data_IF_910770284699
#
_entry.id   IF_910770284699
#
_cell.length_a   1.000
_cell.length_b   1.000
_cell.length_c   1.000
_cell.angle_alpha   90.00
_cell.angle_beta   90.00
_cell.angle_gamma   90.00
#
_symmetry.space_group_name_H-M   'P 1'
#
loop_
_entity.id
_entity.type
_entity.pdbx_description
1 polymer ?
#
# COMPACT_ATOMS: atom_id res chain seq x y z
N UNK A 1 8.02 17.59 13.15
CA UNK A 1 7.69 16.23 13.50
C UNK A 1 7.93 15.50 12.49
N UNK A 2 9.09 14.91 12.13
CA UNK A 2 9.76 13.83 11.26
C UNK A 2 8.82 12.58 11.65
N UNK A 3 8.23 11.84 10.20
CA UNK A 3 7.55 10.54 10.31
C UNK A 3 7.73 9.13 10.61
N UNK A 4 9.32 9.53 10.76
CA UNK A 4 9.73 8.02 11.06
C UNK A 4 10.34 8.28 13.22
N UNK A 5 9.74 9.59 13.95
CA UNK A 5 9.58 10.30 15.35
C UNK A 5 9.42 8.72 16.10
N UNK A 6 9.80 8.47 17.17
CA UNK A 6 9.02 7.28 17.86
C UNK A 6 8.89 5.47 16.87
N UNK A 7 9.55 5.45 15.70
CA UNK A 7 9.36 4.00 15.10
C UNK A 7 9.15 2.80 16.08
N UNK A 8 10.21 2.71 17.26
CA UNK A 8 10.35 1.52 17.62
C UNK A 8 9.11 1.18 18.37
N UNK A 9 8.10 2.51 19.04
CA UNK A 9 6.78 1.89 19.59
C UNK A 9 5.78 1.21 18.84
N UNK A 10 5.71 1.60 17.21
CA UNK A 10 5.09 1.08 16.46
C UNK A 10 5.72 -0.40 15.68
N UNK A 11 7.29 -0.40 15.76
CA UNK A 11 7.93 -1.81 15.30
C UNK A 11 8.04 -2.88 15.92
N UNK A 12 8.42 -2.47 17.14
CA UNK A 12 8.90 -3.25 18.07
C UNK A 12 7.71 -4.85 18.42
N UNK A 13 6.41 -3.98 18.78
CA UNK A 13 5.19 -4.51 18.38
C UNK A 13 5.03 -5.42 17.78
N UNK A 14 4.85 -4.71 16.64
CA UNK A 14 4.57 -5.59 15.45
C UNK A 14 5.83 -6.52 15.21
N UNK A 15 7.15 -6.48 15.59
CA UNK A 15 8.16 -7.62 15.56
C UNK A 15 7.69 -8.72 16.47
N UNK A 16 7.66 -8.18 17.71
CA UNK A 16 7.25 -9.31 18.80
C UNK A 16 6.08 -10.07 18.33
N UNK A 17 4.70 -9.84 17.81
CA UNK A 17 3.88 -10.15 17.42
C UNK A 17 4.12 -11.80 16.89
N UNK A 18 4.92 -11.40 15.80
CA UNK A 18 4.99 -12.29 14.90
C UNK A 18 6.90 -13.28 14.75
N UNK A 19 7.35 -12.75 16.05
CA UNK A 19 8.70 -13.69 16.10
C UNK A 19 8.62 -15.11 16.26
N UNK A 20 7.77 -15.36 16.89
CA UNK A 20 7.62 -16.89 17.06
C UNK A 20 6.79 -17.57 15.70
N UNK A 21 6.44 -17.17 14.80
CA UNK A 21 5.93 -17.71 13.40
C UNK A 21 6.75 -17.82 12.10
N UNK A 22 7.32 -19.04 12.14
CA UNK A 22 7.76 -19.03 11.25
C UNK A 22 7.15 -18.98 9.79
N UNK A 23 7.83 -17.84 9.40
CA UNK A 23 7.39 -16.55 8.12
C UNK A 23 8.51 -15.99 7.53
N UNK A 24 8.74 -15.89 6.25
CA UNK A 24 9.70 -14.79 5.64
C UNK A 24 9.20 -13.72 5.44
N UNK A 25 9.63 -12.69 6.50
CA UNK A 25 9.38 -10.98 6.88
C UNK A 25 9.58 -9.92 6.34
N UNK A 26 8.82 -8.89 6.11
CA UNK A 26 9.75 -8.05 4.95
C UNK A 26 8.98 -6.83 4.90
N UNK A 27 10.37 -5.80 5.23
CA UNK A 27 9.68 -4.27 5.53
C UNK A 27 10.47 -3.48 4.35
N UNK A 28 8.87 -2.57 4.04
CA UNK A 28 9.07 -1.28 2.87
C UNK A 28 8.77 -0.16 3.65
N UNK A 29 9.53 0.66 3.28
CA UNK A 29 9.90 2.26 3.57
C UNK A 29 10.03 3.28 2.75
N UNK A 30 9.80 4.51 3.13
CA UNK A 30 10.03 5.48 2.05
C UNK A 30 11.33 5.62 2.83
N UNK A 31 11.93 6.99 2.06
CA UNK A 31 13.41 7.63 2.50
C UNK A 31 13.38 8.46 4.34
N UNK A 32 11.97 8.27 5.02
CA UNK A 32 11.90 8.86 6.29
C UNK A 32 12.35 8.00 7.01
N UNK A 33 12.26 6.48 6.65
CA UNK A 33 12.99 4.87 7.68
C UNK A 33 14.28 5.23 7.34
N UNK A 34 15.50 6.11 6.09
CA UNK A 34 16.26 5.28 6.15
C UNK A 34 17.59 6.20 7.16
N UNK A 35 16.90 5.48 8.35
CA UNK A 35 17.94 5.50 9.44
C UNK A 35 18.32 4.17 10.29
N UNK A 36 20.06 4.37 9.91
CA UNK A 36 20.75 2.76 10.30
C UNK A 36 20.18 2.24 11.50
N UNK A 37 19.69 2.78 12.73
CA UNK A 37 19.26 2.01 13.61
C UNK A 37 17.77 1.20 13.33
N UNK A 38 17.16 0.82 11.71
CA UNK A 38 16.02 0.66 11.89
C UNK A 38 16.87 -0.41 10.49
N UNK A 39 17.92 -0.26 10.23
CA UNK A 39 18.56 -1.42 9.63
C UNK A 39 19.19 -1.98 10.36
N UNK A 40 19.36 -1.63 11.30
CA UNK A 40 20.25 -2.95 12.38
C UNK A 40 19.00 -3.82 13.20
N UNK A 41 18.15 -3.41 13.47
CA UNK A 41 17.02 -3.42 14.03
C UNK A 41 16.40 -4.59 12.78
N UNK A 42 15.59 -4.41 12.49
CA UNK A 42 15.73 -5.23 11.06
C UNK A 42 16.30 -6.27 10.78
N UNK A 43 17.72 -6.49 10.51
CA UNK A 43 18.37 -7.38 10.52
C UNK A 43 18.85 -8.23 11.68
N UNK A 44 18.53 -7.85 12.85
CA UNK A 44 18.73 -8.72 13.95
C UNK A 44 17.76 -9.63 14.13
N UNK A 45 16.63 -8.80 13.99
CA UNK A 45 15.11 -9.79 14.06
C UNK A 45 15.03 -10.78 12.66
N UNK A 46 15.44 -10.79 11.75
CA UNK A 46 15.49 -11.53 10.80
C UNK A 46 14.45 -10.86 9.10
N UNK A 47 14.43 -9.70 9.48
CA UNK A 47 13.87 -9.42 8.83
C UNK A 47 14.26 -9.05 6.75
N UNK A 48 13.98 -9.57 5.79
CA UNK A 48 13.91 -8.36 4.59
C UNK A 48 13.43 -7.14 4.80
N UNK A 49 14.43 -6.37 3.92
CA UNK A 49 13.72 -5.16 4.01
C UNK A 49 13.98 -4.25 2.63
N UNK A 50 13.42 -3.10 1.81
CA UNK A 50 13.68 -2.46 1.17
C UNK A 50 12.90 -0.95 1.44
N UNK A 51 14.35 0.03 1.64
CA UNK A 51 14.13 1.49 1.97
C UNK A 51 14.56 2.73 1.05
N UNK A 52 13.48 3.34 0.98
CA UNK A 52 14.43 4.47 -0.27
C UNK A 52 15.33 4.85 0.51
N UNK A 53 16.62 5.28 -0.09
CA UNK A 53 17.51 6.14 0.34
C UNK A 53 17.36 7.70 -0.35
N UNK A 54 17.86 8.46 0.01
CA UNK A 54 17.66 9.78 -0.40
C UNK A 54 19.45 9.77 -1.32
N UNK A 55 19.45 10.31 -2.76
CA UNK A 55 20.25 10.77 -3.93
C UNK A 55 21.12 11.49 -2.51
N UNK A 56 22.71 11.32 -3.02
CA UNK A 56 23.65 12.51 -2.61
C UNK A 56 24.83 11.70 -3.72
N UNK A 57 25.57 12.99 -3.50
CA UNK A 57 27.02 12.97 -4.32
C UNK A 57 27.81 11.66 -4.53
N UNK A 58 28.08 11.17 -3.33
CA UNK A 58 28.82 9.66 -3.17
C UNK A 58 28.02 8.80 -4.58
N UNK A 59 26.74 8.54 -3.87
CA UNK A 59 25.54 7.66 -4.70
C UNK A 59 25.76 7.84 -5.89
N UNK A 60 25.44 9.06 -6.54
CA UNK A 60 25.57 9.85 -8.02
C UNK A 60 26.81 9.34 -8.49
N UNK A 61 28.33 9.37 -7.88
CA UNK A 61 29.22 9.34 -8.48
C UNK A 61 29.78 7.89 -8.79
N UNK A 62 29.73 6.61 -7.76
CA UNK A 62 29.24 5.53 -8.06
C UNK A 62 28.59 5.01 -9.58
N UNK A 63 27.64 5.54 -9.81
CA UNK A 63 26.76 5.15 -11.25
C UNK A 63 27.04 6.07 -12.17
N UNK A 64 28.17 6.65 -11.93
CA UNK A 64 28.25 8.32 -13.14
C UNK A 64 28.48 7.37 -14.27
N UNK A 65 29.01 6.31 -14.72
CA UNK A 65 29.01 5.80 -16.09
C UNK A 65 27.58 4.99 -16.32
N UNK A 66 26.63 5.25 -15.63
CA UNK A 66 25.19 5.17 -16.76
C UNK A 66 24.66 6.31 -16.88
N UNK A 67 25.12 7.49 -15.78
CA UNK A 67 24.47 8.58 -16.25
C UNK A 67 24.46 9.46 -17.20
N UNK A 68 25.84 8.81 -18.20
CA UNK A 68 26.05 9.89 -19.66
C UNK A 68 25.12 8.71 -20.71
N UNK A 69 24.35 9.90 -21.78
CA UNK A 69 23.15 9.39 -22.25
C UNK A 69 23.44 8.15 -23.25
N UNK A 70 22.75 7.05 -23.30
CA UNK A 70 22.75 5.68 -24.11
C UNK A 70 23.17 5.78 -25.58
N UNK A 71 24.23 5.53 -26.25
CA UNK A 71 24.37 5.46 -27.21
C UNK A 71 23.24 5.37 -28.62
N UNK A 72 22.81 5.71 -29.58
CA UNK A 72 21.98 6.06 -30.88
C UNK A 72 20.18 6.51 -30.27
N UNK A 73 20.02 6.39 -31.74
CA UNK A 73 18.42 7.09 -31.17
C UNK A 73 17.48 6.81 -30.07
N UNK A 74 17.01 7.72 -29.16
CA UNK A 74 16.18 7.52 -27.87
C UNK A 74 14.79 7.16 -28.43
N UNK A 75 14.11 5.85 -27.89
CA UNK A 75 12.84 5.27 -27.99
C UNK A 75 11.71 6.64 -27.47
N UNK A 76 10.87 7.00 -28.81
CA UNK A 76 9.85 8.11 -28.40
C UNK A 76 8.76 7.46 -27.07
N UNK A 77 8.91 6.31 -27.60
CA UNK A 77 7.67 5.59 -26.55
C UNK A 77 8.03 4.94 -25.26
N UNK A 78 9.22 4.27 -25.18
CA UNK A 78 9.53 3.42 -24.09
C UNK A 78 10.60 4.08 -23.35
N UNK A 79 10.56 3.89 -21.96
CA UNK A 79 11.38 3.93 -20.88
C UNK A 79 12.45 3.43 -20.96
N UNK A 80 13.42 3.24 -20.68
CA UNK A 80 14.77 2.76 -21.05
C UNK A 80 15.12 2.62 -19.28
N UNK A 81 15.26 1.46 -18.70
CA UNK A 81 15.64 1.51 -17.47
C UNK A 81 16.25 0.26 -16.96
N UNK A 82 17.85 1.14 -15.98
CA UNK A 82 19.30 0.07 -15.66
C UNK A 82 18.91 0.19 -14.27
N UNK A 83 19.54 -1.36 -13.82
CA UNK A 83 19.55 -1.57 -12.57
C UNK A 83 20.54 -1.71 -12.14
N UNK A 84 21.67 -0.89 -11.19
CA UNK A 84 23.09 -1.14 -10.53
C UNK A 84 22.79 -1.95 -9.41
N UNK A 85 24.22 -2.70 -8.90
CA UNK A 85 23.81 -2.73 -7.33
C UNK A 85 25.45 -2.48 -7.27
N UNK A 86 25.54 -2.20 -5.78
CA UNK A 86 26.16 -1.23 -5.36
C UNK A 86 26.36 -1.32 -4.16
N UNK A 87 27.81 -1.54 -3.54
CA UNK A 87 28.17 -1.52 -2.15
C UNK A 87 28.31 -0.37 -1.70
N UNK A 88 27.57 0.18 -0.47
CA UNK A 88 27.58 1.61 -0.43
C UNK A 88 27.82 1.97 1.48
N UNK A 89 28.29 2.42 2.05
CA UNK A 89 28.51 2.97 3.40
C UNK A 89 28.26 4.13 3.51
N UNK A 90 27.44 4.93 4.04
CA UNK A 90 27.13 6.13 4.49
C UNK A 90 28.25 6.36 5.87
N UNK A 91 28.71 7.66 6.46
CA UNK A 91 29.40 8.23 7.84
C UNK A 91 28.96 7.52 8.46
N UNK A 92 27.27 7.62 8.51
CA UNK A 92 26.69 7.04 10.13
C UNK A 92 26.06 5.76 10.20
N UNK A 93 26.71 5.02 8.98
CA UNK A 93 26.55 3.52 9.04
C UNK A 93 27.56 2.73 9.93
N UNK A 94 27.16 1.61 10.46
CA UNK A 94 28.05 0.34 11.19
C UNK A 94 28.79 -0.35 10.22
N UNK A 95 28.33 -0.31 8.61
CA UNK A 95 28.56 -1.54 7.90
C UNK A 95 28.32 -1.18 6.91
N UNK A 96 28.98 -1.66 5.36
CA UNK A 96 28.44 -1.42 4.29
C UNK A 96 27.17 -2.21 3.93
N UNK A 97 26.18 -1.61 3.19
CA UNK A 97 25.07 -2.34 2.95
C UNK A 97 24.76 -2.17 1.16
N UNK A 98 24.29 -3.52 0.71
CA UNK A 98 23.64 -3.51 -0.54
C UNK A 98 22.51 -2.10 -0.76
N UNK A 99 22.82 -1.32 -1.81
CA UNK A 99 21.92 -0.86 -2.42
C UNK A 99 21.88 -0.49 -3.69
N UNK A 100 20.72 -0.39 -4.21
CA UNK A 100 20.20 -0.93 -6.01
C UNK A 100 20.34 0.80 -6.37
N UNK A 101 20.49 1.19 -7.58
CA UNK A 101 20.22 2.13 -7.98
C UNK A 101 19.64 1.70 -9.32
N UNK A 102 18.23 2.60 -9.16
CA UNK A 102 17.38 2.55 -10.24
C UNK A 102 17.57 3.84 -11.55
N UNK A 103 18.49 4.11 -12.39
CA UNK A 103 18.02 4.80 -13.69
C UNK A 103 17.21 4.68 -14.58
N UNK A 104 16.14 5.76 -14.59
CA UNK A 104 15.41 5.61 -15.91
C UNK A 104 15.78 6.36 -16.97
N UNK A 105 15.51 6.50 -17.96
CA UNK A 105 15.56 6.93 -19.33
C UNK A 105 14.28 7.36 -19.85
N UNK A 106 13.51 8.33 -19.53
CA UNK A 106 12.00 8.64 -19.72
C UNK A 106 12.26 9.49 -21.57
N UNK A 107 11.23 9.03 -22.25
CA UNK A 107 11.21 9.99 -24.09
C UNK A 107 11.21 11.54 -23.33
N UNK A 108 11.97 12.11 -24.16
CA UNK A 108 11.80 13.57 -24.18
C UNK A 108 12.52 14.19 -23.24
N UNK A 109 13.35 13.62 -22.25
CA UNK A 109 13.98 13.54 -20.97
C UNK A 109 15.53 13.87 -21.01
N UNK A 110 16.32 15.16 -20.88
CA UNK A 110 17.59 15.20 -21.03
C UNK A 110 18.35 14.20 -20.57
N UNK A 111 18.23 14.10 -18.85
CA UNK A 111 18.72 13.65 -17.94
C UNK A 111 18.07 12.59 -17.29
N UNK A 112 18.64 11.19 -16.98
CA UNK A 112 17.94 10.32 -16.27
C UNK A 112 17.56 10.49 -14.78
N UNK A 113 16.28 9.75 -14.59
CA UNK A 113 15.59 9.89 -12.94
C UNK A 113 16.26 9.20 -12.25
N UNK A 114 17.15 8.95 -11.90
CA UNK A 114 17.89 8.14 -10.55
C UNK A 114 17.21 7.99 -9.20
N UNK A 115 17.06 6.75 -8.45
CA UNK A 115 16.17 6.29 -7.43
C UNK A 115 17.94 5.31 -6.31
N UNK A 116 17.71 5.35 -5.15
CA UNK A 116 18.00 4.47 -4.71
C UNK A 116 17.02 4.05 -3.83
N UNK A 117 17.51 2.28 -3.13
CA UNK A 117 16.89 1.70 -2.67
C UNK A 117 17.95 0.63 -2.03
N UNK A 118 18.23 1.08 -0.44
CA UNK A 118 18.94 -0.27 0.49
C UNK A 118 18.23 -1.42 0.77
N UNK A 119 18.64 -2.24 1.01
CA UNK A 119 18.28 -3.41 0.57
C UNK A 119 19.43 -4.61 1.88
N UNK A 120 19.23 -6.07 2.50
CA UNK A 120 19.32 -6.76 2.46
C UNK A 120 18.85 -8.10 1.83
N UNK A 121 18.26 -7.86 0.86
CA UNK A 121 17.62 -9.00 -0.16
C UNK A 121 18.40 -9.89 -1.18
N UNK A 122 18.23 -10.51 -0.85
CA UNK A 122 19.40 -11.27 -1.79
C UNK A 122 19.30 -11.51 -3.53
N UNK A 123 18.30 -11.18 -3.87
CA UNK A 123 16.87 -11.57 -5.47
C UNK A 123 17.56 -10.34 -5.99
N UNK A 124 17.36 -10.66 -7.85
CA UNK A 124 17.66 -9.72 -8.67
C UNK A 124 17.40 -8.30 -8.34
N UNK A 125 18.33 -7.03 -8.93
CA UNK A 125 17.94 -5.84 -8.39
C UNK A 125 16.72 -5.56 -9.18
N UNK A 126 16.24 -5.83 -10.51
CA UNK A 126 15.19 -5.31 -11.08
C UNK A 126 13.77 -6.25 -10.23
N UNK A 127 13.83 -7.27 -9.24
CA UNK A 127 12.91 -7.75 -8.51
C UNK A 127 13.33 -6.73 -7.18
N UNK A 128 14.09 -6.63 -6.75
CA UNK A 128 13.81 -5.58 -5.48
C UNK A 128 12.80 -4.40 -5.91
N UNK A 129 13.27 -3.98 -7.24
CA UNK A 129 12.83 -2.77 -7.55
C UNK A 129 11.43 -2.99 -7.69
N UNK A 130 10.71 -3.66 -8.07
CA UNK A 130 9.37 -4.20 -8.55
C UNK A 130 8.90 -4.20 -7.11
N UNK A 131 9.46 -4.87 -6.40
CA UNK A 131 8.77 -5.63 -5.14
C UNK A 131 8.90 -4.05 -4.42
N UNK A 132 9.63 -3.07 -4.43
CA UNK A 132 9.77 -2.02 -3.36
C UNK A 132 8.50 -0.91 -4.46
N UNK A 133 8.21 -1.04 -5.58
CA UNK A 133 7.48 -0.09 -6.23
C UNK A 133 5.69 -0.44 -5.53
N UNK A 134 5.65 -1.95 -5.06
CA UNK A 134 4.44 -2.71 -4.49
C UNK A 134 4.26 -1.56 -3.10
N UNK A 135 5.11 -0.67 -3.02
CA UNK A 135 4.27 0.37 -1.33
C UNK A 135 3.43 1.07 -1.74
N UNK A 136 3.71 1.74 -3.15
CA UNK A 136 2.36 2.37 -4.07
C UNK A 136 1.08 1.78 -3.74
N UNK A 137 0.78 0.98 -3.00
CA UNK A 137 -0.52 -0.17 -2.99
C UNK A 137 -1.09 0.75 -1.40
N UNK A 138 -0.10 0.95 -0.29
CA UNK A 138 -0.59 1.19 0.77
C UNK A 138 -0.79 2.73 0.31
N UNK A 139 -0.04 3.46 -0.41
CA UNK A 139 -0.73 4.90 -0.35
C UNK A 139 -1.82 4.94 -1.08
N UNK A 140 -2.62 4.01 -1.98
CA UNK A 140 -3.76 4.05 -2.39
C UNK A 140 -4.37 3.50 -1.54
N UNK A 141 -4.57 2.96 -0.64
CA UNK A 141 -5.46 2.25 0.46
C UNK A 141 -5.63 3.57 1.58
N UNK A 142 -4.27 4.20 1.86
CA UNK A 142 -4.67 5.11 2.52
C UNK A 142 -5.51 6.56 1.92
N UNK A 143 -5.19 7.00 0.59
CA UNK A 143 -5.94 7.97 0.17
C UNK A 143 -7.55 7.11 -0.09
N UNK A 144 -7.73 5.92 -0.14
CA UNK A 144 -9.09 5.40 -0.64
C UNK A 144 -10.20 5.77 1.07
N UNK A 145 -9.24 5.70 2.16
CA UNK A 145 -9.40 5.76 3.78
C UNK A 145 -10.09 7.07 3.74
N UNK A 146 -8.79 8.21 3.18
CA UNK A 146 -9.27 9.74 3.21
C UNK A 146 -10.55 10.59 2.81
N UNK A 147 -10.66 10.05 1.53
CA UNK A 147 -11.56 10.02 1.02
C UNK A 147 -13.11 9.83 0.71
N UNK A 148 -12.98 7.82 1.06
CA UNK A 148 -14.41 7.31 0.94
C UNK A 148 -15.02 7.40 2.43
N UNK A 149 -13.66 6.90 3.26
CA UNK A 149 -14.45 7.04 5.03
C UNK A 149 -13.75 7.97 5.40
N UNK A 150 -13.40 9.22 4.63
CA UNK A 150 -13.17 10.27 5.79
C UNK A 150 -12.38 10.19 7.05
N UNK A 151 -11.19 9.02 7.09
CA UNK A 151 -10.88 8.79 8.24
C UNK A 151 -9.78 10.24 9.45
N UNK A 152 -9.77 11.07 8.25
CA UNK A 152 -8.83 12.24 8.88
C UNK A 152 -10.18 13.07 9.48
N UNK A 153 -11.37 13.37 9.60
CA UNK A 153 -11.93 14.18 9.42
C UNK A 153 -12.28 13.67 11.09
N UNK A 154 -11.74 14.16 12.09
CA UNK A 154 -11.29 14.15 13.48
C UNK A 154 -11.95 15.49 13.99
N UNK A 155 -13.11 15.72 14.68
CA UNK A 155 -13.80 17.01 14.86
C UNK A 155 -14.09 16.76 16.16
N UNK A 156 -13.71 15.78 17.11
CA UNK A 156 -13.89 15.60 18.90
C UNK A 156 -13.17 16.24 19.38
N UNK A 157 -13.19 17.13 20.00
CA UNK A 157 -12.52 18.25 21.57
C UNK A 157 -11.62 17.30 22.10
N UNK A 158 -11.93 16.55 22.59
CA UNK A 158 -10.64 15.12 22.85
C UNK A 158 -10.03 14.11 22.55
N UNK A 159 -8.54 13.85 22.70
CA UNK A 159 -8.02 13.45 22.12
C UNK A 159 -8.05 11.34 21.97
N UNK A 160 -8.63 11.51 22.56
CA UNK A 160 -9.25 9.76 22.83
C UNK A 160 -10.19 9.27 21.99
N UNK A 161 -11.87 10.57 22.37
CA UNK A 161 -12.81 10.22 21.68
C UNK A 161 -12.08 9.96 20.03
N UNK A 162 -11.12 11.08 19.23
CA UNK A 162 -10.43 10.90 17.89
C UNK A 162 -10.34 9.60 17.78
N UNK A 163 -9.38 9.28 18.78
CA UNK A 163 -8.75 7.83 18.62
C UNK A 163 -9.75 7.34 18.31
N UNK A 164 -10.76 6.78 19.48
CA UNK A 164 -11.95 6.19 18.90
C UNK A 164 -12.50 6.32 17.53
N UNK A 165 -13.17 7.38 17.49
CA UNK A 165 -13.45 7.52 15.76
C UNK A 165 -12.35 6.75 14.98
N UNK A 166 -11.26 7.30 14.72
CA UNK A 166 -10.63 6.71 13.94
C UNK A 166 -10.47 5.44 13.65
N UNK A 167 -10.68 4.88 15.08
CA UNK A 167 -10.55 2.85 15.10
C UNK A 167 -11.98 2.82 14.02
N UNK A 168 -12.92 3.33 14.51
CA UNK A 168 -14.31 3.27 13.73
C UNK A 168 -14.51 3.15 12.39
N UNK A 169 -13.84 4.42 12.05
CA UNK A 169 -13.49 4.48 10.64
C UNK A 169 -12.23 3.41 9.88
N UNK A 170 -11.51 3.01 10.50
CA UNK A 170 -10.75 1.88 10.18
C UNK A 170 -11.18 0.88 10.17
N UNK A 171 -12.68 0.50 11.38
CA UNK A 171 -13.32 -0.91 11.00
C UNK A 171 -14.23 -0.70 9.72
N UNK A 172 -15.23 0.14 9.28
CA UNK A 172 -15.53 0.38 8.13
C UNK A 172 -14.94 0.61 6.68
N UNK A 173 -13.67 1.04 6.60
CA UNK A 173 -12.58 0.55 5.69
C UNK A 173 -12.33 -0.64 5.61
N UNK A 174 -12.42 -1.59 6.63
CA UNK A 174 -11.74 -2.92 6.59
C UNK A 174 -13.14 -3.85 6.30
N UNK A 175 -14.03 -3.31 6.36
CA UNK A 175 -16.00 -4.05 6.14
C UNK A 175 -16.01 -3.67 4.60
N UNK A 176 -15.56 -2.64 3.87
CA UNK A 176 -15.39 -2.41 2.59
C UNK A 176 -14.46 -3.10 1.91
N UNK A 177 -13.35 -3.50 2.59
CA UNK A 177 -12.33 -3.90 1.89
C UNK A 177 -12.90 -5.99 1.67
N UNK A 178 -13.05 -6.38 3.08
CA UNK A 178 -14.13 -7.22 2.99
C UNK A 178 -15.02 -7.63 1.76
N UNK A 179 -15.81 -6.56 1.50
CA UNK A 179 -16.83 -6.22 0.21
C UNK A 179 -16.21 -6.69 -1.05
N UNK A 180 -15.14 -6.26 -1.04
CA UNK A 180 -14.21 -6.48 -2.79
C UNK A 180 -13.42 -7.75 -2.62
N UNK A 181 -13.46 -8.18 -1.24
CA UNK A 181 -12.80 -9.76 -1.36
C UNK A 181 -13.89 -11.03 -1.36
N UNK A 182 -15.08 -10.42 -1.58
CA UNK A 182 -16.42 -11.07 -2.28
C UNK A 182 -16.35 -10.99 -3.68
N UNK A 183 -17.21 -12.65 -4.01
CA UNK A 183 -17.11 -12.24 -5.44
C UNK A 183 -18.27 -11.33 -6.10
N UNK A 184 -17.62 -9.98 -6.64
CA UNK A 184 -18.22 -9.26 -6.62
C UNK A 184 -18.66 -9.16 -8.25
N UNK A 185 -19.85 -8.43 -9.22
CA UNK A 185 -20.27 -8.65 -10.27
C UNK A 185 -19.17 -8.04 -11.22
N UNK A 186 -18.66 -8.92 -12.30
CA UNK A 186 -17.78 -8.37 -13.43
C UNK A 186 -17.72 -7.00 -13.57
N UNK A 187 -18.62 -5.89 -13.66
CA UNK A 187 -19.10 -5.24 -13.87
C UNK A 187 -18.90 -3.68 -12.72
N UNK A 188 -18.22 -4.44 -11.50
CA UNK A 188 -17.89 -3.97 -10.38
C UNK A 188 -16.61 -3.94 -10.18
N UNK A 189 -15.85 -5.17 -10.69
CA UNK A 189 -14.63 -5.67 -9.83
C UNK A 189 -13.95 -4.71 -9.93
N UNK A 190 -13.73 -3.30 -10.80
CA UNK A 190 -12.88 -2.36 -11.05
C UNK A 190 -13.22 -1.00 -10.06
N UNK A 191 -14.50 -0.81 -9.37
CA UNK A 191 -14.86 -0.02 -8.99
C UNK A 191 -14.23 0.18 -7.47
N UNK A 192 -13.68 1.50 -7.43
CA UNK A 192 -13.40 2.40 -6.30
C UNK A 192 -14.17 1.81 -4.96
N UNK A 193 -13.82 1.98 -3.79
CA UNK A 193 -14.40 2.12 -2.12
C UNK A 193 -15.49 3.48 -2.47
N UNK A 194 -14.98 4.16 -2.95
CA UNK A 194 -16.01 5.61 -3.19
C UNK A 194 -16.91 5.50 -3.99
N UNK A 195 -16.42 4.79 -5.01
CA UNK A 195 -17.80 4.34 -6.22
C UNK A 195 -18.63 3.14 -5.45
N UNK A 196 -18.10 1.94 -4.61
CA UNK A 196 -18.84 1.27 -4.10
C UNK A 196 -19.81 2.00 -3.22
N UNK A 197 -19.60 3.29 -2.57
CA UNK A 197 -19.89 3.67 -1.59
C UNK A 197 -21.01 4.27 -1.55
N UNK A 198 -20.86 5.11 -3.04
CA UNK A 198 -21.60 5.97 -3.74
C UNK A 198 -22.98 5.20 -4.67
N UNK A 199 -22.21 4.16 -4.95
CA UNK A 199 -23.33 3.64 -5.96
C UNK A 199 -24.17 2.24 -5.11
N UNK A 200 -23.60 1.80 -4.21
CA UNK A 200 -23.97 0.92 -3.56
C UNK A 200 -24.42 0.54 -2.05
N UNK A 201 -23.79 1.75 -1.24
CA UNK A 201 -24.35 1.86 -0.32
C UNK A 201 -25.02 2.99 -0.06
N UNK A 202 -25.08 3.81 -0.72
CA UNK A 202 -26.10 4.69 -0.54
C UNK A 202 -26.81 5.02 -1.35
N UNK A 203 -27.11 3.60 -2.20
CA UNK A 203 -28.82 3.68 -3.34
C UNK A 203 -29.49 4.26 -2.77
N UNK A 204 -30.39 4.99 -2.98
CA UNK A 204 -31.90 5.61 -2.82
C UNK A 204 -32.99 4.26 -2.69
N UNK A 205 -33.51 4.30 -1.51
CA UNK A 205 -34.90 3.63 -1.51
C UNK A 205 -36.07 4.23 -1.09
N UNK A 206 -37.10 3.53 -1.71
CA UNK A 206 -38.93 3.63 -1.25
C UNK A 206 -39.04 2.55 0.01
N UNK A 207 -39.39 2.90 1.08
CA UNK A 207 -39.87 1.76 1.88
C UNK A 207 -41.46 1.70 2.00
N UNK A 208 -41.76 0.65 1.02
CA UNK A 208 -43.05 0.14 0.63
C UNK A 208 -43.54 -0.83 1.96
N UNK A 209 -44.74 -0.52 2.60
CA UNK A 209 -45.12 -1.28 4.02
C UNK A 209 -46.70 -1.66 3.05
N UNK A 210 -46.74 -2.86 3.20
CA UNK A 210 -47.63 -3.71 2.91
C UNK A 210 -48.17 -5.11 3.37
N UNK A 211 -49.93 -4.94 4.00
CA UNK A 211 -49.67 -5.98 5.16
C UNK A 211 -48.69 -6.63 6.36
N UNK A 212 -48.02 -7.63 6.43
CA UNK A 212 -47.17 -8.14 6.83
C UNK A 212 -45.51 -7.85 6.75
N UNK A 213 -45.40 -7.11 5.29
CA UNK A 213 -44.19 -6.81 4.62
C UNK A 213 -43.80 -5.48 4.42
N UNK A 214 -42.12 -5.41 5.25
CA UNK A 214 -41.48 -4.12 4.37
C UNK A 214 -40.93 -4.64 2.99
N UNK A 215 -40.91 -3.48 2.14
CA UNK A 215 -40.34 -3.89 0.75
C UNK A 215 -39.45 -2.46 -0.20
N UNK A 216 -37.99 -2.67 0.57
CA UNK A 216 -36.74 -2.30 0.27
C UNK A 216 -37.02 -1.92 -1.79
N UNK A 217 -37.66 -1.07 -2.41
CA UNK A 217 -37.96 -0.76 -3.61
C UNK A 217 -36.47 0.59 -3.70
N UNK A 218 -35.33 -0.13 -3.99
CA UNK A 218 -34.32 0.34 -4.71
C UNK A 218 -34.37 0.75 -6.08
N UNK A 219 -33.43 1.71 -6.18
CA UNK A 219 -32.95 2.52 -7.03
C UNK A 219 -32.79 2.25 -7.81
N UNK A 220 -32.95 2.10 -9.36
CA UNK A 220 -31.87 0.81 -10.11
C UNK A 220 -31.43 1.50 -11.67
N UNK A 221 -30.34 2.54 -10.84
CA UNK A 221 -29.67 3.60 -11.64
C UNK A 221 -28.14 2.99 -12.15
N UNK A 222 -26.90 2.77 -10.89
CA UNK A 222 -25.91 1.87 -11.33
C UNK A 222 -25.78 0.56 -11.25
N UNK A 223 -26.53 0.43 -10.07
CA UNK A 223 -26.68 -1.34 -9.65
C UNK A 223 -28.20 -2.06 -9.92
N UNK A 224 -28.01 -3.02 -10.74
CA UNK A 224 -29.04 -4.04 -10.84
C UNK A 224 -29.66 -4.48 -10.13
N UNK A 225 -30.90 -4.64 -9.87
CA UNK A 225 -31.71 -6.27 -9.20
C UNK A 225 -30.79 -7.27 -9.04
N UNK A 226 -29.98 -7.78 -10.38
CA UNK A 226 -29.58 -9.05 -10.24
C UNK A 226 -28.19 -8.77 -9.86
N UNK A 227 -27.40 -7.59 -10.12
CA UNK A 227 -26.40 -7.04 -9.57
C UNK A 227 -26.49 -7.63 -7.37
N UNK A 228 -27.84 -6.77 -7.16
CA UNK A 228 -28.05 -6.38 -5.67
C UNK A 228 -27.83 -8.47 -5.20
N UNK A 229 -28.61 -9.14 -5.86
CA UNK A 229 -29.00 -10.47 -5.56
C UNK A 229 -27.57 -11.15 -5.82
N UNK A 230 -26.91 -10.98 -6.40
CA UNK A 230 -25.27 -11.91 -6.39
C UNK A 230 -24.69 -11.69 -5.37
N UNK A 231 -24.59 -9.80 -4.84
CA UNK A 231 -23.74 -10.10 -4.05
C UNK A 231 -24.19 -10.10 -2.55
N UNK A 232 -25.82 -10.08 -2.28
CA UNK A 232 -26.62 -11.33 -1.12
C UNK A 232 -26.16 -12.54 -1.12
N UNK A 233 -26.29 -13.34 -2.39
CA UNK A 233 -25.61 -14.19 -2.41
C UNK A 233 -24.40 -14.94 -1.71
N UNK A 234 -23.59 -13.64 -2.32
CA UNK A 234 -21.96 -13.96 -1.84
C UNK A 234 -21.58 -14.07 -0.10
N UNK A 235 -22.70 -12.87 0.11
CA UNK A 235 -22.37 -12.61 1.41
C UNK A 235 -23.33 -14.16 2.44
N UNK A 236 -24.08 -14.76 1.67
CA UNK A 236 -24.85 -15.47 2.18
C UNK A 236 -23.78 -17.00 2.81
N UNK A 237 -23.27 -17.19 1.57
CA UNK A 237 -22.39 -18.42 1.38
C UNK A 237 -21.33 -18.05 2.09
N UNK A 238 -20.57 -16.80 2.82
CA UNK A 238 -19.59 -16.31 4.04
C UNK A 238 -20.27 -17.11 5.28
N UNK A 239 -21.79 -17.42 5.57
CA UNK A 239 -22.38 -17.97 7.30
C UNK A 239 -21.69 -19.06 6.93
N UNK A 240 -21.17 -19.46 8.65
CA UNK A 240 -20.89 -20.07 8.84
C UNK A 240 -22.09 -21.12 9.17
N UNK A 241 -21.53 -22.57 8.72
CA UNK A 241 -22.50 -23.76 8.47
C UNK A 241 -23.15 -23.48 10.06
N UNK A 242 -24.70 -23.49 10.70
CA UNK A 242 -24.95 -23.73 12.04
C UNK A 242 -23.79 -24.38 12.84
N UNK A 243 -23.21 -24.64 13.96
CA UNK A 243 -22.72 -25.84 14.70
C UNK A 243 -23.95 -26.79 14.92
N UNK A 244 -23.73 -28.08 14.46
CA UNK A 244 -24.97 -28.64 15.03
C UNK A 244 -24.57 -28.87 16.27
N UNK A 245 -25.97 -28.67 16.99
CA UNK A 245 -25.81 -28.86 18.40
C UNK A 245 -25.57 -30.40 18.99
#
# INVERSE_FOLDING_TARGET
VHSADGWQDVLDPVIARYAKRDLMRFFRADAAYAIPAIYARLEETGYFYTIRLPSNAVLKEKIAHQLARPVGRPSLTKVKRIYEDIEYQAQSWDKPRRVIAKIEWHPGELFPKVGFIVTNMPMDPDWVVRFYNQRGTAEQHIKEGKYAFRWTRLSCKRFRDNEVRLQLHALAYNLATFLRCIELPEAMADWSLTSLQLKLIKMGARVVRHARAITFQLAEVAVTGPMVRAILTAIHRLRAPPLCA
#
